data_IF_388835868605
#
_entry.id   IF_388835868605
#
_cell.length_a   1.000
_cell.length_b   1.000
_cell.length_c   1.000
_cell.angle_alpha   90.00
_cell.angle_beta   90.00
_cell.angle_gamma   90.00
#
_symmetry.space_group_name_H-M   'P 1'
#
loop_
_entity.id
_entity.type
_entity.pdbx_description
1 polymer ?
#
# COMPACT_ATOMS: atom_id res chain seq x y z
N UNK A 1 18.62 -7.41 -0.53
CA UNK A 1 18.46 -6.08 0.66
C UNK A 1 16.98 -5.67 0.22
N UNK A 2 15.85 -5.94 -0.75
CA UNK A 2 14.85 -4.60 -1.05
C UNK A 2 13.53 -5.80 -0.78
N UNK A 3 13.89 -7.60 -0.46
CA UNK A 3 12.73 -7.94 -0.20
C UNK A 3 11.84 -7.82 1.30
N UNK A 4 12.51 -7.46 2.44
CA UNK A 4 12.18 -6.78 3.45
C UNK A 4 11.61 -6.14 3.76
N UNK A 5 11.75 -4.58 3.26
CA UNK A 5 11.16 -3.34 3.73
C UNK A 5 9.50 -3.10 3.29
N UNK A 6 8.92 -3.99 2.67
CA UNK A 6 8.07 -3.59 2.51
C UNK A 6 6.91 -5.09 3.51
N UNK A 7 7.20 -5.69 4.05
CA UNK A 7 6.74 -6.93 5.44
C UNK A 7 6.93 -5.98 6.16
N UNK A 8 8.48 -5.10 6.78
CA UNK A 8 8.60 -4.26 7.72
C UNK A 8 7.17 -3.27 7.59
N UNK A 9 6.90 -2.37 6.59
CA UNK A 9 5.88 -1.76 6.83
C UNK A 9 4.44 -1.90 6.99
N UNK A 10 4.48 -3.26 5.98
CA UNK A 10 2.73 -3.86 6.77
C UNK A 10 2.69 -4.49 7.84
N UNK A 11 3.88 -4.70 8.70
CA UNK A 11 3.68 -4.63 9.86
C UNK A 11 3.55 -3.81 10.58
N UNK A 12 4.17 -2.26 10.47
CA UNK A 12 4.09 -1.51 11.09
C UNK A 12 2.94 -0.94 11.53
N UNK A 13 2.47 -1.04 9.76
CA UNK A 13 1.05 -0.57 9.88
C UNK A 13 -0.38 -1.50 10.59
N UNK A 14 0.00 -2.72 10.27
CA UNK A 14 -0.59 -3.55 11.56
C UNK A 14 -0.45 -3.69 13.04
N UNK A 15 0.48 -2.87 13.59
CA UNK A 15 0.53 -2.87 14.77
C UNK A 15 -0.30 -1.30 15.01
N UNK A 16 -0.05 -0.14 13.81
CA UNK A 16 -0.71 1.24 14.29
C UNK A 16 -2.13 0.58 14.20
N UNK A 17 -3.06 -0.25 12.95
CA UNK A 17 -4.16 -0.60 13.28
C UNK A 17 -4.59 -0.79 14.38
N UNK A 18 -3.65 -2.13 14.82
CA UNK A 18 -4.55 -2.76 16.27
C UNK A 18 -4.14 -1.57 17.56
N UNK A 19 -3.37 -1.00 17.56
CA UNK A 19 -3.04 0.03 18.68
C UNK A 19 -4.20 0.77 18.22
N UNK A 20 -4.65 1.56 17.16
CA UNK A 20 -5.90 2.67 17.10
C UNK A 20 -7.25 2.14 17.44
N UNK A 21 -7.08 0.69 16.99
CA UNK A 21 -7.99 -0.27 17.54
C UNK A 21 -8.66 -0.25 19.10
N UNK A 22 -7.69 -0.58 19.68
CA UNK A 22 -7.43 -0.69 21.18
C UNK A 22 -7.94 0.22 21.52
N UNK A 23 -7.20 1.72 21.11
CA UNK A 23 -7.71 3.20 21.71
C UNK A 23 -9.03 3.56 21.46
N UNK A 24 -9.89 3.05 20.37
CA UNK A 24 -10.63 3.49 19.89
C UNK A 24 -11.89 2.66 20.87
N UNK A 25 -11.76 1.60 21.15
CA UNK A 25 -11.99 0.55 22.19
C UNK A 25 -12.78 1.25 23.65
N UNK A 26 -11.40 1.74 24.07
CA UNK A 26 -10.94 2.17 25.32
C UNK A 26 -11.71 3.43 25.36
N UNK A 27 -11.80 4.19 24.70
CA UNK A 27 -12.29 5.74 24.70
C UNK A 27 -14.16 5.42 24.83
N UNK A 28 -14.57 4.30 23.55
CA UNK A 28 -15.64 4.08 24.06
C UNK A 28 -16.15 3.46 25.01
N UNK A 29 -15.25 2.69 25.80
CA UNK A 29 -15.80 1.91 27.13
C UNK A 29 -15.69 3.55 28.43
N UNK A 30 -15.19 4.28 27.87
CA UNK A 30 -14.59 5.17 28.51
C UNK A 30 -15.56 6.84 29.19
N UNK A 31 -16.29 6.49 27.40
CA UNK A 31 -17.45 7.69 27.33
C UNK A 31 -18.93 7.26 27.79
N UNK A 32 -19.08 7.99 29.15
CA UNK A 32 -20.54 8.13 29.52
C UNK A 32 -21.81 8.19 28.50
N UNK A 33 -21.19 9.10 27.15
CA UNK A 33 -22.32 8.78 26.08
C UNK A 33 -22.70 7.68 25.46
N UNK A 34 -23.64 7.32 24.70
CA UNK A 34 -24.19 6.43 24.04
C UNK A 34 -23.62 6.42 22.28
N UNK A 35 -22.84 5.59 22.46
CA UNK A 35 -21.87 5.42 20.88
C UNK A 35 -23.35 5.04 19.93
N UNK A 36 -23.08 6.33 18.73
CA UNK A 36 -23.85 6.06 17.84
C UNK A 36 -23.52 4.46 16.79
N UNK A 37 -24.78 4.46 16.47
CA UNK A 37 -24.46 2.95 15.29
C UNK A 37 -23.55 3.30 14.41
N UNK A 38 -23.57 4.50 13.34
CA UNK A 38 -23.06 5.13 12.72
C UNK A 38 -21.29 5.15 13.06
N UNK A 39 -21.06 5.26 14.54
CA UNK A 39 -19.52 5.26 14.87
C UNK A 39 -19.13 3.75 14.96
N UNK A 40 -20.12 3.06 14.93
CA UNK A 40 -19.68 1.32 15.09
C UNK A 40 -19.03 0.82 13.95
N UNK A 41 -20.32 1.24 12.76
CA UNK A 41 -19.93 0.92 11.38
C UNK A 41 -18.35 1.35 10.93
N UNK A 42 -18.87 2.65 10.82
CA UNK A 42 -17.64 3.61 10.43
C UNK A 42 -15.91 3.00 11.03
N UNK A 43 -15.88 2.61 12.59
CA UNK A 43 -14.52 1.98 13.00
C UNK A 43 -14.45 0.80 12.63
N UNK A 44 -15.89 -0.15 12.83
CA UNK A 44 -15.61 -1.54 11.83
C UNK A 44 -15.05 -1.87 10.05
N UNK A 45 -15.95 -0.50 9.23
CA UNK A 45 -15.56 -0.94 8.18
C UNK A 45 -13.94 0.01 7.76
N UNK A 46 -13.42 1.04 9.00
CA UNK A 46 -12.36 1.54 9.20
C UNK A 46 -11.31 0.35 9.31
N UNK A 47 -11.04 -0.23 10.10
CA UNK A 47 -9.93 -1.48 10.93
C UNK A 47 -10.21 -2.64 9.57
N UNK A 48 -11.73 -3.00 8.82
CA UNK A 48 -11.30 -3.78 8.01
C UNK A 48 -10.86 -3.73 6.92
N UNK A 49 -10.53 -2.44 6.33
CA UNK A 49 -10.57 -1.64 4.92
C UNK A 49 -8.87 -1.50 5.34
N UNK A 50 -8.28 -1.24 6.55
CA UNK A 50 -6.77 -1.21 6.74
C UNK A 50 -6.51 -2.48 6.59
N UNK A 51 -7.21 -3.56 7.26
CA UNK A 51 -6.50 -5.19 7.30
C UNK A 51 -6.58 -5.56 5.75
N UNK A 52 -7.33 -5.56 5.37
CA UNK A 52 -7.58 -5.87 3.70
C UNK A 52 -6.37 -5.03 3.41
N UNK A 53 -5.98 -3.93 3.12
CA UNK A 53 -5.23 -2.79 2.28
C UNK A 53 -3.95 -4.07 2.63
N UNK A 54 -3.53 -4.22 4.17
CA UNK A 54 -1.85 -4.99 4.26
C UNK A 54 -2.00 -6.33 4.08
N UNK A 55 -3.15 -6.92 3.90
CA UNK A 55 -2.97 -8.43 3.74
C UNK A 55 -2.61 -8.57 2.16
N UNK A 56 -3.43 -6.97 1.11
CA UNK A 56 -3.04 -7.29 -0.06
C UNK A 56 -1.44 -6.68 -0.76
N UNK A 57 -1.09 -6.09 0.33
CA UNK A 57 0.47 -5.67 0.56
C UNK A 57 1.63 -6.91 0.80
N UNK A 58 0.87 -7.52 1.64
CA UNK A 58 1.99 -8.99 2.09
C UNK A 58 1.94 -9.57 0.71
N UNK A 59 0.31 -9.93 0.24
CA UNK A 59 0.84 -11.11 -0.53
C UNK A 59 0.76 -10.72 -1.87
N UNK A 60 1.26 -9.30 -2.16
CA UNK A 60 2.10 -8.62 -3.13
C UNK A 60 3.36 -8.83 -3.36
N UNK A 61 3.66 -9.18 -1.97
CA UNK A 61 5.15 -8.72 -1.30
C UNK A 61 5.65 -10.33 -1.84
N UNK A 62 5.03 -11.17 -1.21
CA UNK A 62 4.91 -12.87 -1.24
C UNK A 62 5.12 -13.52 -2.52
N UNK A 63 3.71 -13.37 -3.27
CA UNK A 63 3.85 -13.19 -4.18
C UNK A 63 4.43 -12.46 -5.62
N UNK A 64 5.09 -11.81 -5.29
CA UNK A 64 5.83 -10.98 -6.26
C UNK A 64 5.15 -9.99 -7.43
N UNK A 65 3.71 -10.35 -7.14
CA UNK A 65 2.72 -9.66 -8.20
C UNK A 65 2.32 -8.16 -7.70
N UNK A 66 2.75 -6.96 -8.64
CA UNK A 66 2.54 -5.81 -8.85
C UNK A 66 0.94 -5.42 -8.32
N UNK A 67 -0.01 -6.19 -8.65
CA UNK A 67 -1.14 -5.76 -9.19
C UNK A 67 -2.02 -5.51 -7.58
N UNK A 68 -1.59 -6.29 -6.88
CA UNK A 68 -1.87 -6.49 -5.20
C UNK A 68 -1.39 -5.29 -4.37
N UNK A 69 -0.21 -4.07 -4.91
CA UNK A 69 -0.10 -3.21 -4.31
C UNK A 69 -1.20 -2.31 -4.69
N UNK A 70 -1.59 -1.93 -6.02
CA UNK A 70 -2.64 -0.85 -6.39
C UNK A 70 -3.20 -0.44 -5.02
N UNK A 71 -4.42 -1.40 -4.15
CA UNK A 71 -5.15 -1.56 -3.47
C UNK A 71 -4.56 -0.17 -2.14
N UNK A 72 -3.58 -0.57 -1.84
CA UNK A 72 -2.38 0.03 -1.14
C UNK A 72 -2.25 1.77 -1.35
N UNK A 73 -1.34 1.57 -2.35
CA UNK A 73 -0.82 2.89 -2.82
C UNK A 73 -2.53 3.71 -3.28
N UNK A 74 -3.67 3.04 -3.81
CA UNK A 74 -4.40 4.42 -4.24
C UNK A 74 -4.93 5.06 -2.92
N UNK A 75 -5.79 3.96 -1.72
CA UNK A 75 -6.52 4.47 -0.82
C UNK A 75 -5.38 4.93 -0.10
N UNK A 76 -3.71 4.98 0.07
CA UNK A 76 -2.84 5.55 1.19
C UNK A 76 -2.51 6.65 0.40
N UNK A 77 -2.82 6.99 -0.82
CA UNK A 77 -2.49 8.26 -1.48
C UNK A 77 -3.45 9.27 -1.37
N UNK A 78 -4.54 8.67 -1.31
CA UNK A 78 -5.73 9.60 -1.20
C UNK A 78 -5.80 9.80 0.73
N UNK A 79 -5.74 9.34 1.32
CA UNK A 79 -5.71 9.29 2.84
C UNK A 79 -4.51 10.43 3.09
N UNK A 80 -3.24 10.21 2.42
CA UNK A 80 -2.08 10.98 2.87
C UNK A 80 -2.09 12.38 1.68
N UNK A 81 -2.99 12.40 1.04
CA UNK A 81 -3.08 13.54 0.58
C UNK A 81 -4.07 14.53 1.47
N UNK A 82 -5.37 14.34 1.93
CA UNK A 82 -5.90 14.88 2.85
C UNK A 82 -5.16 14.96 4.53
N UNK A 83 -4.26 13.95 4.71
CA UNK A 83 -4.08 14.03 5.84
C UNK A 83 -2.58 15.00 6.09
N UNK A 84 -1.70 15.33 4.69
CA UNK A 84 -0.82 16.42 4.95
C UNK A 84 -1.42 17.82 4.71
N UNK A 85 -2.87 17.69 3.78
CA UNK A 85 -3.29 19.37 4.11
C UNK A 85 -3.80 19.75 5.51
N UNK A 86 -4.44 18.53 6.07
CA UNK A 86 -4.79 18.80 7.61
C UNK A 86 -4.05 19.10 9.02
N UNK A 87 -2.47 18.43 8.18
CA UNK A 87 -1.45 18.41 8.82
C UNK A 87 -0.58 19.93 8.59
N UNK A 88 -0.41 20.31 7.17
CA UNK A 88 -0.10 21.87 6.82
C UNK A 88 -1.47 22.74 7.66
N UNK A 89 -2.46 22.93 8.02
CA UNK A 89 -2.86 23.18 8.53
C UNK A 89 -2.89 23.24 9.91
N UNK A 90 -2.87 22.33 10.80
CA UNK A 90 -2.78 22.13 12.03
C UNK A 90 -0.80 22.85 12.27
N UNK A 91 -0.09 22.64 11.50
CA UNK A 91 1.11 22.90 11.77
C UNK A 91 1.20 24.34 11.73
N UNK A 92 0.52 25.32 10.99
CA UNK A 92 0.26 26.68 11.07
C UNK A 92 -0.10 27.38 12.35
N UNK A 93 -0.89 26.27 13.07
CA UNK A 93 -1.24 26.43 14.95
C UNK A 93 -0.70 26.29 15.71
N UNK A 94 0.14 24.83 15.70
CA UNK A 94 1.03 24.51 16.53
C UNK A 94 2.51 24.80 16.74
N UNK A 95 2.96 25.10 15.60
CA UNK A 95 4.28 26.00 15.91
C UNK A 95 4.39 26.94 17.00
N UNK A 96 3.18 27.23 17.24
CA UNK A 96 3.03 28.47 18.13
C UNK A 96 2.55 27.45 19.55
N UNK A 97 1.78 26.53 19.59
CA UNK A 97 1.56 25.79 20.95
C UNK A 97 2.36 24.14 21.51
N UNK A 98 2.93 23.66 20.90
CA UNK A 98 4.43 22.86 21.56
C UNK A 98 5.05 22.21 20.41
N UNK A 99 6.02 22.12 20.68
CA UNK A 99 7.49 22.05 19.97
C UNK A 99 7.21 20.29 19.55
N UNK A 100 7.17 19.74 20.80
CA UNK A 100 7.23 18.00 20.98
C UNK A 100 5.88 17.28 19.93
N UNK A 101 4.41 18.26 19.84
CA UNK A 101 3.72 18.14 18.90
C UNK A 101 4.33 18.31 17.84
N UNK A 102 4.65 19.46 17.12
CA UNK A 102 5.68 19.68 15.88
C UNK A 102 6.51 18.11 15.59
N UNK A 103 7.25 18.02 16.24
CA UNK A 103 8.60 17.06 16.13
C UNK A 103 7.63 15.21 15.84
N UNK A 104 6.78 15.05 16.64
CA UNK A 104 6.14 13.94 16.42
C UNK A 104 5.35 13.91 15.41
N UNK A 105 4.80 14.90 14.82
CA UNK A 105 3.48 15.70 13.64
C UNK A 105 4.71 15.46 11.95
N UNK A 106 5.58 15.72 12.48
CA UNK A 106 6.72 15.94 11.16
C UNK A 106 7.58 14.28 11.01
N UNK A 107 7.78 13.61 12.11
CA UNK A 107 8.32 12.11 12.03
C UNK A 107 7.24 11.06 11.60
N UNK A 108 5.93 11.06 12.08
CA UNK A 108 4.42 10.49 11.75
C UNK A 108 4.69 10.57 9.99
N UNK A 109 4.76 11.40 9.65
CA UNK A 109 4.55 12.43 8.18
C UNK A 109 5.84 11.19 7.39
N UNK A 110 6.68 11.73 7.75
CA UNK A 110 7.73 11.09 7.21
C UNK A 110 7.80 9.47 6.65
N UNK A 111 7.68 9.15 7.82
CA UNK A 111 7.15 7.49 7.91
C UNK A 111 6.35 7.09 6.96
N UNK A 112 5.04 8.02 6.97
CA UNK A 112 4.14 7.72 6.11
C UNK A 112 4.31 8.44 4.33
N UNK A 113 5.51 8.95 4.13
CA UNK A 113 6.03 9.36 2.84
C UNK A 113 6.87 8.15 2.44
N UNK A 114 7.96 7.83 3.13
CA UNK A 114 8.98 7.02 3.46
C UNK A 114 8.22 5.63 2.90
N UNK A 115 7.06 5.30 3.56
CA UNK A 115 6.24 3.97 3.49
C UNK A 115 5.76 3.70 1.76
N UNK A 116 4.97 4.80 1.37
CA UNK A 116 4.19 5.06 0.31
C UNK A 116 5.01 5.06 -1.21
N UNK A 117 6.31 5.77 -1.27
CA UNK A 117 7.84 5.75 -1.96
C UNK A 117 8.11 4.27 -1.62
N UNK A 118 8.38 3.42 -0.66
CA UNK A 118 8.97 2.05 -0.83
C UNK A 118 8.18 1.33 -1.69
N UNK A 119 6.98 1.06 -1.20
CA UNK A 119 5.79 0.37 -2.05
C UNK A 119 5.77 0.55 -3.15
N UNK A 120 5.95 2.10 -3.70
CA UNK A 120 6.02 2.41 -5.08
C UNK A 120 6.87 2.07 -6.01
N UNK A 121 8.18 2.25 -5.31
CA UNK A 121 9.13 1.25 -5.75
C UNK A 121 8.85 0.12 -6.48
N UNK A 122 8.81 -0.52 -5.42
CA UNK A 122 8.55 -2.07 -5.93
C UNK A 122 7.41 -2.21 -6.52
N UNK A 123 6.13 -1.63 -6.32
CA UNK A 123 5.35 -1.56 -7.40
C UNK A 123 6.19 -1.46 -9.11
N UNK A 124 6.65 -0.33 -9.24
CA UNK A 124 7.08 -0.33 -10.33
C UNK A 124 8.03 -1.20 -11.12
N UNK A 125 9.25 -2.14 -10.25
CA UNK A 125 9.88 -2.84 -10.43
C UNK A 125 9.41 -4.20 -11.00
N UNK A 126 8.53 -4.54 -10.54
CA UNK A 126 7.38 -5.91 -10.08
C UNK A 126 6.88 -5.36 -11.62
N UNK A 127 6.21 -4.48 -12.01
CA UNK A 127 5.21 -3.72 -13.10
C UNK A 127 5.95 -4.05 -14.52
N UNK A 128 7.66 -3.55 -14.50
CA UNK A 128 8.36 -3.89 -15.33
C UNK A 128 9.17 -4.69 -15.67
N UNK A 129 9.91 -5.87 -14.51
CA UNK A 129 9.94 -7.14 -15.01
C UNK A 129 8.75 -7.84 -15.72
N UNK A 130 7.52 -7.95 -15.23
CA UNK A 130 6.27 -8.43 -15.60
C UNK A 130 5.97 -8.07 -17.14
N UNK A 131 6.54 -6.97 -17.64
CA UNK A 131 6.30 -6.23 -18.84
C UNK A 131 7.36 -7.07 -19.96
N UNK A 132 8.93 -6.98 -19.24
CA UNK A 132 9.74 -7.75 -20.24
C UNK A 132 9.60 -9.23 -20.11
N UNK A 133 9.36 -9.93 -19.22
CA UNK A 133 8.66 -11.39 -19.36
C UNK A 133 7.88 -11.66 -20.37
N UNK A 134 6.49 -10.16 -20.46
CA UNK A 134 5.61 -10.71 -21.61
C UNK A 134 6.10 -10.36 -22.95
N UNK A 135 7.00 -9.39 -22.92
CA UNK A 135 7.72 -9.29 -24.31
C UNK A 135 8.90 -10.32 -24.96
N UNK A 136 9.57 -10.97 -24.30
CA UNK A 136 10.18 -12.22 -24.03
C UNK A 136 9.35 -13.56 -24.50
N UNK A 137 8.39 -13.35 -23.94
CA UNK A 137 7.29 -14.68 -24.41
C UNK A 137 6.73 -14.70 -25.61
N UNK A 138 6.38 -13.20 -26.05
CA UNK A 138 5.55 -12.82 -27.18
C UNK A 138 6.84 -13.48 -28.17
N UNK A 139 7.90 -12.55 -27.92
CA UNK A 139 9.20 -12.72 -28.90
C UNK A 139 9.30 -14.40 -29.00
N UNK A 140 9.45 -15.12 -27.53
CA UNK A 140 9.73 -16.96 -28.31
C UNK A 140 8.43 -17.21 -29.36
N UNK A 141 7.31 -16.99 -28.95
CA UNK A 141 5.94 -17.48 -29.73
C UNK A 141 6.22 -17.24 -31.32
N UNK A 142 6.29 -15.95 -31.54
CA UNK A 142 6.32 -15.91 -32.93
C UNK A 142 7.64 -16.24 -33.32
N UNK A 143 9.21 -16.75 -32.92
CA UNK A 143 9.85 -16.92 -33.22
C UNK A 143 9.75 -18.71 -33.15
N UNK A 144 8.82 -19.09 -32.81
CA UNK A 144 8.50 -20.42 -32.49
C UNK A 144 7.64 -20.62 -34.50
N UNK A 145 6.42 -20.07 -34.69
CA UNK A 145 5.72 -20.05 -35.44
C UNK A 145 6.26 -19.65 -36.66
N UNK A 146 7.55 -19.00 -36.62
CA UNK A 146 8.49 -18.70 -37.87
C UNK A 146 9.22 -20.19 -38.02
N UNK A 147 9.71 -20.75 -37.15
CA UNK A 147 10.32 -22.39 -37.68
C UNK A 147 8.96 -23.02 -38.07
N UNK A 148 8.23 -22.75 -37.37
CA UNK A 148 6.71 -23.98 -37.89
C UNK A 148 6.69 -24.02 -39.09
N UNK A 149 6.58 -22.48 -39.86
CA UNK A 149 6.24 -22.12 -41.14
C UNK A 149 7.26 -23.03 -41.62
N UNK A 150 8.54 -22.33 -41.83
CA UNK A 150 9.95 -22.50 -42.25
C UNK A 150 9.83 -24.52 -42.63
N UNK A 151 9.70 -25.28 -41.48
CA UNK A 151 10.18 -26.67 -41.87
C UNK A 151 8.77 -27.25 -42.59
N UNK A 152 7.44 -26.37 -42.93
CA UNK A 152 6.26 -27.20 -43.58
C UNK A 152 6.97 -26.32 -45.21
N UNK A 153 7.47 -25.07 -45.33
CA UNK A 153 7.87 -25.19 -46.81
C UNK A 153 8.69 -26.19 -47.18
N UNK A 154 9.74 -26.63 -46.46
CA UNK A 154 10.67 -27.69 -47.16
C UNK A 154 9.96 -29.06 -47.05
N UNK A 155 9.02 -29.69 -46.65
CA UNK A 155 8.11 -30.57 -46.91
C UNK A 155 7.33 -30.63 -47.85
N UNK A 156 6.78 -29.69 -48.36
CA UNK A 156 6.13 -29.54 -49.67
C UNK A 156 6.97 -29.16 -50.74
N UNK A 157 8.10 -29.30 -51.06
CA UNK A 157 8.54 -29.45 -52.27
C UNK A 157 9.67 -30.73 -51.74
#
# INVERSE_FOLDING_TARGET
MEYDLVHIIGFIHLIYAIYGFYITITDIAADEYPVSIDEIYYTIFHFTTHIILVFCLQLGNSKKKYIYFLPWLTVFLFIFTIMTYLWMNSLYESVNRSLEIFISNIAFLGVCWSSWIIVFRKFHLLRKRSRLQWREKRENFEWGIMKGRCVNIYRTI
#
